data_IF_821453951797
#
_entry.id   IF_821453951797
#
_cell.length_a   1.000
_cell.length_b   1.000
_cell.length_c   1.000
_cell.angle_alpha   90.00
_cell.angle_beta   90.00
_cell.angle_gamma   90.00
#
_symmetry.space_group_name_H-M   'P 1'
#
loop_
_entity.id
_entity.type
_entity.pdbx_description
1 polymer ?
#
# COMPACT_ATOMS: atom_id res chain seq x y z
N UNK A 1 -51.01 -77.92 33.53
CA UNK A 1 -52.79 -77.46 33.83
C UNK A 1 -52.81 -75.86 33.55
N UNK A 2 -53.48 -75.48 32.88
CA UNK A 2 -53.55 -73.90 32.92
C UNK A 2 -52.89 -72.89 32.76
N UNK A 3 -52.49 -71.85 31.89
CA UNK A 3 -53.22 -71.41 30.87
C UNK A 3 -52.57 -70.83 29.36
N UNK A 4 -53.64 -70.98 28.82
CA UNK A 4 -53.24 -69.87 27.34
C UNK A 4 -53.98 -68.25 27.29
N UNK A 5 -53.55 -67.69 27.47
CA UNK A 5 -54.29 -66.04 26.35
C UNK A 5 -53.71 -65.16 26.33
N UNK A 6 -52.27 -64.72 25.13
CA UNK A 6 -53.27 -64.06 23.66
C UNK A 6 -53.94 -63.17 23.96
N UNK A 7 -53.44 -62.46 22.91
CA UNK A 7 -53.81 -61.36 22.14
C UNK A 7 -53.09 -59.53 23.01
N UNK A 8 -52.12 -59.25 22.14
CA UNK A 8 -51.59 -57.61 21.61
C UNK A 8 -51.30 -57.54 20.78
N UNK A 9 -51.97 -57.31 19.56
CA UNK A 9 -50.82 -57.00 18.06
C UNK A 9 -50.22 -55.49 18.43
N UNK A 10 -49.54 -55.44 18.59
CA UNK A 10 -48.87 -53.76 17.69
C UNK A 10 -48.52 -54.03 16.37
N UNK A 11 -48.58 -52.93 15.70
CA UNK A 11 -48.31 -52.81 14.45
C UNK A 11 -47.69 -51.46 14.97
N UNK A 12 -46.28 -51.00 14.59
CA UNK A 12 -45.01 -50.12 14.32
C UNK A 12 -44.88 -50.10 13.05
N UNK A 13 -45.46 -48.93 12.82
CA UNK A 13 -45.26 -48.03 11.31
C UNK A 13 -44.12 -47.15 11.47
N UNK A 14 -43.91 -46.82 10.41
CA UNK A 14 -41.96 -46.26 9.91
C UNK A 14 -42.07 -45.10 10.78
N UNK A 15 -40.44 -44.83 10.96
CA UNK A 15 -40.48 -43.16 10.79
C UNK A 15 -38.64 -43.86 10.21
N UNK A 16 -38.05 -43.33 9.07
CA UNK A 16 -37.12 -43.50 8.52
C UNK A 16 -36.38 -41.83 8.83
N UNK A 17 -35.88 -41.65 9.73
CA UNK A 17 -35.01 -40.43 9.63
C UNK A 17 -34.20 -40.04 8.64
N UNK A 18 -34.46 -39.28 7.89
CA UNK A 18 -33.40 -39.38 6.56
C UNK A 18 -32.78 -37.93 7.66
N UNK A 19 -31.40 -38.30 8.21
CA UNK A 19 -30.37 -37.05 8.70
C UNK A 19 -29.62 -36.30 7.46
N UNK A 20 -30.67 -35.18 7.50
CA UNK A 20 -30.32 -33.67 6.50
C UNK A 20 -28.82 -33.61 6.99
N UNK A 21 -28.07 -33.74 6.08
CA UNK A 21 -26.64 -32.74 6.22
C UNK A 21 -26.77 -31.58 6.58
N UNK A 22 -27.15 -31.02 7.71
CA UNK A 22 -26.98 -29.10 7.88
C UNK A 22 -25.87 -29.07 7.22
N UNK A 23 -25.42 -28.00 6.15
CA UNK A 23 -24.29 -27.85 5.92
C UNK A 23 -23.89 -26.83 7.35
N UNK A 24 -23.31 -27.26 8.12
CA UNK A 24 -22.60 -26.41 9.02
C UNK A 24 -21.65 -25.68 8.63
N UNK A 25 -22.32 -24.27 8.78
CA UNK A 25 -21.90 -23.31 8.88
C UNK A 25 -20.31 -23.09 9.86
N UNK A 26 -19.31 -23.74 9.01
CA UNK A 26 -18.11 -23.76 9.51
C UNK A 26 -18.26 -22.18 10.28
N UNK A 27 -18.46 -21.38 11.28
CA UNK A 27 -17.53 -20.00 12.02
C UNK A 27 -16.37 -20.65 12.41
N UNK A 28 -15.63 -20.48 11.35
CA UNK A 28 -14.21 -20.48 12.24
C UNK A 28 -14.35 -19.51 14.15
N UNK A 29 -14.36 -20.49 14.45
CA UNK A 29 -14.24 -19.70 16.00
C UNK A 29 -13.23 -19.61 16.25
N UNK A 30 -12.04 -19.19 16.80
CA UNK A 30 -11.12 -18.80 17.14
C UNK A 30 -10.10 -17.70 16.62
N UNK A 31 -10.90 -17.25 15.65
CA UNK A 31 -9.39 -16.53 14.99
C UNK A 31 -10.15 -15.07 15.15
N UNK A 32 -9.61 -13.80 15.93
CA UNK A 32 -9.91 -12.90 15.99
C UNK A 32 -8.77 -12.06 15.15
N UNK A 33 -8.71 -11.25 13.55
CA UNK A 33 -8.47 -10.24 12.77
C UNK A 33 -8.14 -8.68 13.15
N UNK A 34 -7.12 -8.46 13.42
CA UNK A 34 -6.49 -6.86 14.28
C UNK A 34 -7.38 -5.86 13.02
N UNK A 35 -7.66 -4.83 13.88
CA UNK A 35 -8.44 -3.91 13.33
C UNK A 35 -7.35 -3.03 12.25
N UNK A 36 -7.83 -2.68 11.22
CA UNK A 36 -6.97 -1.59 10.17
C UNK A 36 -6.25 -0.36 10.61
N UNK A 37 -6.97 0.00 11.86
CA UNK A 37 -5.88 1.11 12.72
C UNK A 37 -4.85 0.27 13.37
N UNK A 38 -4.69 -0.75 14.20
CA UNK A 38 -3.56 -1.32 14.15
C UNK A 38 -2.68 -1.87 13.40
N UNK A 39 -3.65 -2.53 12.51
CA UNK A 39 -2.57 -2.98 11.37
C UNK A 39 -1.43 -1.56 10.64
N UNK A 40 -2.41 -0.28 9.94
CA UNK A 40 -1.49 0.83 9.81
C UNK A 40 -0.91 1.34 11.34
N UNK A 41 -0.87 1.19 12.25
CA UNK A 41 -0.05 1.70 13.27
C UNK A 41 1.14 0.84 13.09
N UNK A 42 0.70 -0.47 13.04
CA UNK A 42 2.20 -1.07 12.79
C UNK A 42 2.97 -1.20 11.51
N UNK A 43 3.04 -1.13 10.11
CA UNK A 43 3.30 -0.23 9.11
C UNK A 43 4.07 0.62 9.11
N UNK A 44 3.46 1.79 9.81
CA UNK A 44 3.91 2.89 9.66
C UNK A 44 5.15 3.29 11.14
N UNK A 45 5.21 2.10 11.95
CA UNK A 45 5.76 2.09 13.47
C UNK A 45 7.15 0.88 12.18
N UNK A 46 7.34 0.36 12.02
CA UNK A 46 7.98 -0.46 11.11
C UNK A 46 8.98 0.50 9.32
N UNK A 47 7.81 1.92 9.11
CA UNK A 47 8.78 2.43 7.94
C UNK A 47 9.25 3.41 9.11
N UNK A 48 9.22 3.62 9.88
CA UNK A 48 9.83 4.58 10.89
C UNK A 48 11.15 3.72 11.71
N UNK A 49 11.18 2.76 12.26
CA UNK A 49 12.34 2.03 12.56
C UNK A 49 13.30 1.15 11.50
N UNK A 50 12.49 0.92 10.16
CA UNK A 50 13.41 0.32 9.14
C UNK A 50 14.60 1.66 8.72
N UNK A 51 16.05 1.13 9.57
CA UNK A 51 17.19 1.65 8.39
C UNK A 51 16.79 1.66 6.81
N UNK A 52 16.30 0.42 6.05
CA UNK A 52 16.29 0.36 4.68
C UNK A 52 15.18 1.59 3.95
N UNK A 53 14.28 1.92 5.00
CA UNK A 53 12.96 2.91 4.65
C UNK A 53 13.65 4.45 4.63
N UNK A 54 15.07 4.33 4.73
CA UNK A 54 15.63 5.84 5.16
C UNK A 54 14.83 6.98 4.10
N UNK A 55 14.99 6.41 2.41
CA UNK A 55 14.79 6.74 1.81
C UNK A 55 13.22 7.75 1.17
N UNK A 56 12.60 6.38 1.57
CA UNK A 56 11.18 6.83 1.47
C UNK A 56 11.17 7.54 2.29
N UNK A 57 11.14 7.74 3.81
CA UNK A 57 10.89 8.45 4.65
C UNK A 57 11.06 9.95 4.01
N UNK A 58 12.63 10.15 3.43
CA UNK A 58 12.82 11.48 2.53
C UNK A 58 12.10 11.74 2.01
N UNK A 59 11.58 10.89 1.00
CA UNK A 59 10.74 11.13 0.03
C UNK A 59 9.07 11.81 -0.12
N UNK A 60 8.63 10.77 1.47
CA UNK A 60 7.46 11.47 2.10
C UNK A 60 7.69 12.64 2.07
N UNK A 61 8.75 13.19 3.62
CA UNK A 61 9.01 14.32 3.60
C UNK A 61 8.95 15.57 2.25
N UNK A 62 9.87 15.03 1.18
CA UNK A 62 10.06 16.19 0.43
C UNK A 62 8.68 16.70 -0.42
N UNK A 63 7.50 15.29 -1.06
CA UNK A 63 6.29 15.67 -1.42
C UNK A 63 5.57 15.81 -0.95
N UNK A 64 5.24 15.64 0.71
CA UNK A 64 3.96 15.44 1.25
C UNK A 64 4.29 17.27 2.41
N UNK A 65 5.97 17.22 2.23
CA UNK A 65 6.11 18.26 3.27
C UNK A 65 6.33 17.49 4.66
N UNK A 66 6.06 19.07 6.22
CA UNK A 66 6.46 18.79 7.04
C UNK A 66 5.12 18.41 8.08
N UNK A 67 4.00 18.16 7.59
CA UNK A 67 2.79 17.62 7.67
C UNK A 67 2.38 16.13 6.76
N UNK A 68 3.16 16.00 5.59
CA UNK A 68 3.22 14.80 4.88
C UNK A 68 3.28 13.86 5.73
N UNK A 69 2.65 12.31 5.25
CA UNK A 69 2.16 11.26 5.60
C UNK A 69 1.89 9.94 4.76
N UNK A 70 2.32 8.73 5.15
CA UNK A 70 1.52 7.76 4.38
C UNK A 70 0.66 7.10 4.94
N UNK A 71 -0.56 7.08 4.20
CA UNK A 71 -2.04 6.33 4.67
C UNK A 71 -1.50 4.59 3.93
N UNK A 72 -1.84 3.37 4.68
CA UNK A 72 -1.67 2.49 4.44
C UNK A 72 -3.81 2.04 3.91
N UNK A 73 -3.56 1.55 2.95
CA UNK A 73 -4.67 1.32 2.68
C UNK A 73 -5.07 -0.56 2.88
N UNK A 74 -5.96 -1.14 3.67
CA UNK A 74 -5.73 -2.57 4.28
C UNK A 74 -7.01 -3.29 2.86
N UNK A 75 -6.55 -3.95 2.66
CA UNK A 75 -7.43 -5.09 1.50
C UNK A 75 -7.38 -5.92 1.42
N UNK A 76 -6.91 -6.98 2.10
CA UNK A 76 -7.02 -8.39 2.64
C UNK A 76 -6.02 -8.53 3.99
N UNK A 77 -6.49 -9.38 4.60
CA UNK A 77 -5.82 -9.59 6.04
C UNK A 77 -5.95 -11.44 6.38
N UNK A 78 -4.83 -12.56 6.11
CA UNK A 78 -4.95 -13.31 6.12
C UNK A 78 -4.18 -13.93 7.02
N UNK A 79 -5.13 -14.97 7.73
CA UNK A 79 -4.75 -15.64 9.09
C UNK A 79 -3.82 -16.83 8.55
N UNK A 80 -2.31 -16.95 9.15
CA UNK A 80 -1.56 -17.42 8.70
C UNK A 80 -0.54 -18.52 10.22
N UNK A 81 -0.97 -19.53 10.55
CA UNK A 81 0.06 -19.96 11.43
C UNK A 81 0.26 -19.07 12.99
N UNK A 82 -0.77 -17.95 13.27
CA UNK A 82 -0.38 -17.41 14.49
C UNK A 82 0.08 -16.10 14.19
N UNK A 83 0.15 -15.63 12.39
CA UNK A 83 0.25 -14.66 11.95
C UNK A 83 -0.65 -13.85 11.07
N UNK A 84 -0.39 -12.84 10.64
CA UNK A 84 -1.72 -12.30 9.57
C UNK A 84 -1.02 -11.66 8.34
N UNK A 85 -0.90 -12.35 7.35
CA UNK A 85 -0.71 -11.92 5.79
C UNK A 85 -1.68 -10.75 5.32
N UNK A 86 -0.91 -9.70 5.43
CA UNK A 86 -1.82 -8.46 5.20
C UNK A 86 -1.54 -7.97 3.61
N UNK A 87 -2.56 -7.50 2.58
CA UNK A 87 -2.06 -6.72 1.78
C UNK A 87 -3.03 -5.68 1.67
N UNK A 88 -1.97 -4.84 1.32
CA UNK A 88 -2.49 -3.37 1.45
C UNK A 88 -1.76 -1.99 0.40
N UNK A 89 -2.20 -1.28 0.22
CA UNK A 89 -1.53 0.06 -1.09
C UNK A 89 -1.46 1.01 -0.33
N UNK A 90 0.01 2.12 -0.53
CA UNK A 90 0.21 3.32 0.08
C UNK A 90 -0.23 4.33 -0.73
N UNK A 91 -1.08 5.36 -0.02
CA UNK A 91 -1.45 6.74 -0.53
C UNK A 91 -0.68 7.71 0.15
N UNK A 92 0.12 8.55 -0.49
CA UNK A 92 0.91 10.19 0.12
C UNK A 92 -0.28 10.89 0.51
N UNK A 93 -0.50 11.34 1.81
CA UNK A 93 -1.52 12.54 2.56
C UNK A 93 -0.63 13.87 2.32
N UNK A 94 -1.25 14.47 1.25
CA UNK A 94 0.08 16.01 1.11
C UNK A 94 -0.03 16.67 2.43
N UNK A 95 0.53 17.40 3.04
CA UNK A 95 0.60 18.48 3.60
C UNK A 95 0.62 19.59 3.10
N UNK A 96 0.65 19.91 2.22
CA UNK A 96 1.36 20.87 1.86
C UNK A 96 0.83 21.06 0.22
N UNK A 97 1.19 22.26 -0.59
CA UNK A 97 0.67 22.52 -2.07
C UNK A 97 1.11 21.89 -2.95
N UNK A 98 1.25 21.05 -3.71
CA UNK A 98 1.48 20.53 -4.89
C UNK A 98 2.53 21.13 -5.53
N UNK A 99 2.32 22.04 -5.95
CA UNK A 99 3.02 23.08 -6.64
C UNK A 99 4.31 23.43 -5.46
N UNK A 100 4.01 23.37 -4.09
CA UNK A 100 5.46 23.43 -3.86
C UNK A 100 6.07 22.14 -3.60
N UNK A 101 5.70 20.68 -3.65
CA UNK A 101 5.80 19.69 -3.50
C UNK A 101 7.15 19.14 -4.88
N UNK A 102 6.49 19.77 -5.74
CA UNK A 102 7.43 19.76 -7.34
C UNK A 102 8.02 20.54 -7.41
N UNK A 103 8.11 21.75 -6.68
CA UNK A 103 9.32 22.75 -6.80
C UNK A 103 10.55 21.93 -5.73
N UNK A 104 10.31 21.76 -4.80
CA UNK A 104 10.95 20.91 -3.98
C UNK A 104 11.77 19.55 -4.33
N UNK A 105 11.31 19.18 -5.13
CA UNK A 105 11.30 17.51 -5.86
C UNK A 105 11.82 17.76 -7.25
N UNK A 106 11.83 18.72 -7.70
CA UNK A 106 12.64 19.27 -9.04
C UNK A 106 13.99 19.72 -8.67
N UNK A 107 13.67 20.43 -8.37
CA UNK A 107 15.02 21.21 -7.18
C UNK A 107 16.02 20.16 -7.01
N UNK A 108 15.56 18.98 -6.59
CA UNK A 108 16.05 18.07 -5.87
C UNK A 108 17.07 16.92 -6.92
N UNK A 109 16.09 17.11 -8.28
CA UNK A 109 16.94 16.67 -8.84
C UNK A 109 17.55 17.33 -10.41
N UNK A 110 17.50 18.23 -10.00
CA UNK A 110 18.64 19.59 -10.78
C UNK A 110 20.61 19.08 -10.12
N UNK A 111 21.40 18.78 -10.61
CA UNK A 111 22.68 18.95 -10.41
C UNK A 111 22.69 20.56 -9.45
N UNK A 112 23.49 20.23 -8.18
CA UNK A 112 23.62 21.42 -7.05
C UNK A 112 24.22 22.51 -8.01
N UNK A 113 25.29 22.35 -8.83
CA UNK A 113 26.04 23.45 -9.79
C UNK A 113 25.01 23.59 -10.59
N UNK A 114 23.85 23.22 -10.99
CA UNK A 114 22.96 24.08 -12.23
C UNK A 114 21.78 24.33 -11.53
N UNK A 115 21.38 24.03 -10.57
CA UNK A 115 20.36 24.95 -9.43
C UNK A 115 20.40 26.22 -8.77
N UNK A 116 21.97 26.48 -8.55
CA UNK A 116 22.18 27.73 -7.65
C UNK A 116 22.68 28.82 -8.79
N UNK A 117 22.56 28.21 -10.16
CA UNK A 117 22.50 29.29 -11.63
C UNK A 117 20.62 29.65 -12.03
N UNK A 118 19.80 28.75 -11.85
CA UNK A 118 18.85 29.05 -12.07
C UNK A 118 18.17 29.78 -11.32
N UNK A 119 17.81 31.05 -12.42
CA UNK A 119 16.59 32.26 -11.37
C UNK A 119 15.76 32.25 -12.85
N UNK A 120 14.75 32.79 -12.38
CA UNK A 120 14.32 32.82 -10.64
C UNK A 120 13.90 31.08 -10.12
N UNK A 121 14.24 31.33 -9.16
CA UNK A 121 13.48 29.56 -8.24
C UNK A 121 12.14 29.59 -8.17
N UNK A 122 11.90 29.12 -9.21
CA UNK A 122 10.74 28.60 -9.27
C UNK A 122 9.88 27.21 -9.59
N UNK A 123 9.56 26.32 -9.58
CA UNK A 123 8.95 25.28 -10.30
C UNK A 123 9.22 25.30 -11.51
N UNK A 124 8.67 25.87 -12.45
CA UNK A 124 8.72 26.84 -13.93
C UNK A 124 10.01 26.34 -14.28
N UNK A 125 11.00 27.15 -13.74
CA UNK A 125 12.43 27.06 -14.21
C UNK A 125 12.92 26.18 -13.82
N UNK A 126 12.92 25.04 -12.76
CA UNK A 126 13.60 23.57 -12.68
C UNK A 126 12.78 22.47 -13.35
N UNK A 127 11.15 22.52 -13.88
CA UNK A 127 10.62 21.49 -14.97
C UNK A 127 11.24 21.84 -16.23
N UNK A 128 11.28 23.61 -17.01
CA UNK A 128 12.10 23.81 -18.18
C UNK A 128 13.14 22.79 -18.19
N UNK A 129 14.04 23.06 -17.12
CA UNK A 129 15.62 22.56 -17.31
C UNK A 129 15.74 21.00 -17.19
N UNK A 130 14.66 20.45 -16.45
CA UNK A 130 14.94 18.93 -16.53
C UNK A 130 14.13 18.50 -18.14
N UNK A 131 13.04 19.22 -18.56
CA UNK A 131 12.60 18.72 -20.18
C UNK A 131 13.92 19.44 -20.84
N UNK A 132 14.65 20.22 -21.03
CA UNK A 132 15.91 20.88 -21.83
C UNK A 132 17.10 19.94 -21.49
N UNK A 133 17.29 19.22 -20.37
CA UNK A 133 17.96 18.15 -20.47
C UNK A 133 17.33 16.42 -21.03
N UNK A 134 16.33 16.30 -20.66
CA UNK A 134 15.67 14.94 -20.84
C UNK A 134 15.96 14.90 -22.91
N UNK A 135 15.15 16.49 -23.48
CA UNK A 135 15.63 16.73 -24.97
C UNK A 135 17.18 16.52 -25.81
N UNK A 136 17.93 16.93 -24.45
CA UNK A 136 19.17 16.83 -24.87
C UNK A 136 19.81 15.04 -24.23
N UNK A 137 19.54 14.59 -24.00
CA UNK A 137 19.41 13.17 -23.98
C UNK A 137 19.08 12.37 -24.96
N UNK A 138 17.79 12.91 -25.28
CA UNK A 138 17.13 12.02 -26.43
C UNK A 138 18.24 12.16 -28.00
N UNK A 139 18.77 13.27 -27.65
CA UNK A 139 19.61 13.23 -29.26
C UNK A 139 20.85 12.58 -29.29
N UNK A 140 21.22 12.13 -28.41
CA UNK A 140 22.50 10.80 -27.88
C UNK A 140 21.47 9.64 -28.23
N UNK A 141 21.98 8.87 -29.26
CA UNK A 141 21.16 7.21 -29.46
C UNK A 141 22.02 6.40 -27.81
N UNK A 142 22.98 6.61 -27.65
CA UNK A 142 23.40 5.84 -26.45
C UNK A 142 22.52 6.01 -25.07
N UNK A 143 21.92 7.41 -24.83
CA UNK A 143 21.21 7.97 -23.67
C UNK A 143 20.14 7.94 -23.69
N UNK A 144 19.03 8.16 -25.33
CA UNK A 144 17.67 8.13 -25.53
C UNK A 144 17.06 7.81 -24.33
N UNK A 145 17.37 6.23 -24.09
CA UNK A 145 16.26 5.64 -23.22
C UNK A 145 16.36 6.58 -21.93
N UNK A 146 17.59 7.19 -21.27
CA UNK A 146 17.72 7.99 -20.17
C UNK A 146 16.96 9.36 -20.24
N UNK A 147 17.02 9.53 -21.40
CA UNK A 147 16.11 11.35 -21.82
C UNK A 147 14.94 10.61 -21.85
N UNK A 148 13.99 9.75 -22.68
CA UNK A 148 12.49 9.34 -22.67
C UNK A 148 11.96 9.20 -21.42
N UNK A 149 12.80 8.22 -20.33
CA UNK A 149 12.52 8.56 -18.93
C UNK A 149 12.27 9.25 -17.94
N UNK A 150 13.42 10.41 -18.44
CA UNK A 150 13.02 11.77 -17.91
C UNK A 150 12.12 12.72 -18.29
N UNK A 151 12.04 12.69 -19.82
CA UNK A 151 10.59 12.87 -19.91
C UNK A 151 9.21 12.71 -19.43
N UNK A 152 9.15 11.58 -19.09
CA UNK A 152 8.02 10.48 -18.46
C UNK A 152 7.99 10.74 -16.89
N UNK A 153 8.94 10.96 -16.34
CA UNK A 153 8.98 11.00 -14.90
C UNK A 153 8.62 13.01 -14.55
N UNK A 154 9.05 13.65 -15.47
CA UNK A 154 8.48 15.04 -15.10
C UNK A 154 7.11 15.11 -15.34
N UNK A 155 6.72 14.21 -16.59
CA UNK A 155 5.21 14.34 -17.03
C UNK A 155 4.16 14.19 -16.13
N UNK A 156 4.65 11.85 -15.38
CA UNK A 156 4.09 11.39 -14.37
C UNK A 156 3.63 12.23 -13.11
N UNK A 157 5.00 13.20 -12.49
CA UNK A 157 4.90 13.71 -11.45
C UNK A 157 4.00 15.06 -11.65
N UNK A 158 4.17 15.99 -13.00
CA UNK A 158 2.71 16.69 -12.97
C UNK A 158 1.22 16.42 -13.30
N UNK A 159 1.29 15.07 -13.21
CA UNK A 159 0.11 14.68 -13.61
C UNK A 159 -0.48 14.25 -12.29
N UNK A 160 0.63 14.04 -11.55
CA UNK A 160 0.11 13.67 -10.33
C UNK A 160 -0.15 14.68 -8.77
N UNK A 161 0.86 15.57 -9.13
CA UNK A 161 1.11 16.51 -7.74
C UNK A 161 0.64 18.30 -8.28
N UNK A 162 0.43 18.30 -9.72
CA UNK A 162 0.45 19.91 -9.91
C UNK A 162 -0.63 20.70 -9.28
N UNK A 163 -2.14 19.92 -9.49
CA UNK A 163 -3.28 20.42 -8.69
C UNK A 163 -3.50 19.92 -7.22
N UNK A 164 -2.41 19.16 -6.94
CA UNK A 164 -3.11 18.60 -5.54
C UNK A 164 -2.76 19.73 -4.47
N UNK A 165 -4.04 19.71 -3.55
CA UNK A 165 -4.19 20.14 -2.68
C UNK A 165 -3.64 19.62 -1.34
N UNK A 166 -3.28 20.65 0.11
CA UNK A 166 -3.18 20.18 1.36
C UNK A 166 -4.22 19.00 1.79
N UNK A 167 -4.29 17.93 2.66
CA UNK A 167 -4.79 16.67 2.72
C UNK A 167 -5.65 15.94 1.67
N UNK A 168 -5.02 15.98 0.31
CA UNK A 168 -5.26 14.84 -1.12
C UNK A 168 -4.57 13.84 -0.55
N UNK A 169 -5.37 12.77 -1.00
CA UNK A 169 -4.48 11.38 -1.09
C UNK A 169 -3.91 10.88 -2.33
N UNK A 170 -2.54 11.22 -2.57
CA UNK A 170 -2.21 10.42 -3.96
C UNK A 170 -1.57 9.18 -3.52
N UNK A 171 -1.76 7.92 -4.80
CA UNK A 171 -1.50 6.58 -4.59
C UNK A 171 0.01 6.67 -4.75
N UNK A 172 0.59 5.97 -4.20
CA UNK A 172 1.83 6.23 -4.28
C UNK A 172 2.32 4.79 -4.77
N UNK A 173 1.88 3.49 -3.95
CA UNK A 173 2.27 2.16 -4.20
C UNK A 173 1.10 1.23 -4.32
N UNK A 174 0.80 0.27 -4.57
CA UNK A 174 0.11 -0.81 -4.92
C UNK A 174 0.44 -2.04 -5.05
N UNK A 175 -0.44 -2.90 -4.36
CA UNK A 175 0.12 -4.50 -4.10
C UNK A 175 0.86 -4.70 -3.53
N UNK A 176 0.97 -3.82 -1.97
CA UNK A 176 2.53 -4.43 -1.06
C UNK A 176 1.64 -5.51 -0.38
N UNK A 177 2.55 -6.06 0.77
CA UNK A 177 2.36 -7.36 1.30
C UNK A 177 3.29 -6.98 2.41
N UNK A 178 2.79 -7.26 3.63
CA UNK A 178 3.40 -7.63 4.75
C UNK A 178 2.77 -8.52 5.91
N UNK A 179 3.90 -8.97 6.62
CA UNK A 179 3.19 -10.01 7.40
C UNK A 179 3.59 -9.68 8.77
N UNK A 180 2.39 -9.88 9.64
CA UNK A 180 2.25 -8.99 10.99
C UNK A 180 2.28 -10.49 12.20
N UNK A 181 3.44 -10.17 13.36
CA UNK A 181 3.23 -11.08 13.75
C UNK A 181 3.07 -10.53 15.53
N UNK A 182 1.99 -11.04 16.30
CA UNK A 182 1.91 -10.96 17.72
C UNK A 182 3.05 -10.66 18.14
N UNK A 183 3.81 -9.23 18.98
CA UNK A 183 4.82 -9.36 20.00
C UNK A 183 4.39 -8.41 20.75
N UNK A 184 5.13 -8.81 21.92
CA UNK A 184 5.19 -7.79 23.24
C UNK A 184 4.43 -6.81 23.33
N UNK A 185 5.10 -5.84 22.43
CA UNK A 185 4.95 -4.34 21.93
C UNK A 185 3.47 -4.06 21.18
N UNK A 186 2.99 -5.08 21.32
CA UNK A 186 1.73 -4.95 19.62
C UNK A 186 2.37 -6.28 19.15
N UNK A 187 1.63 -5.80 17.74
CA UNK A 187 1.78 -5.99 16.33
C UNK A 187 3.03 -5.56 15.66
N UNK A 188 3.75 -6.46 15.03
CA UNK A 188 5.33 -6.50 14.24
C UNK A 188 4.94 -6.41 12.96
N UNK A 189 5.31 -5.57 11.88
CA UNK A 189 4.87 -5.87 10.57
C UNK A 189 6.46 -5.79 10.33
N UNK A 190 6.68 -7.19 9.50
CA UNK A 190 7.94 -7.64 8.41
C UNK A 190 7.19 -7.36 6.94
N UNK A 191 8.17 -6.44 6.47
CA UNK A 191 7.48 -6.36 4.50
C UNK A 191 7.61 -7.79 4.04
N UNK A 192 7.03 -8.08 2.75
CA UNK A 192 6.76 -8.96 2.40
C UNK A 192 7.27 -8.95 0.87
N UNK A 193 8.01 -9.39 0.09
CA UNK A 193 8.54 -9.47 -1.10
C UNK A 193 7.02 -10.00 -2.04
N UNK A 194 6.36 -8.59 -2.90
CA UNK A 194 5.55 -8.97 -3.83
C UNK A 194 5.95 -8.92 -5.31
N UNK A 195 5.39 -10.02 -5.91
CA UNK A 195 5.64 -9.47 -7.51
C UNK A 195 4.71 -8.66 -8.61
N UNK A 196 3.67 -8.16 -8.02
CA UNK A 196 2.62 -7.57 -8.39
C UNK A 196 2.33 -6.13 -7.72
N UNK A 197 4.08 -5.55 -7.28
CA UNK A 197 3.82 -4.35 -6.65
C UNK A 197 3.71 -3.27 -7.63
N UNK A 198 3.07 -2.29 -7.73
CA UNK A 198 2.98 -1.27 -9.02
C UNK A 198 3.61 -0.28 -8.19
N UNK A 199 4.18 0.77 -8.77
CA UNK A 199 4.84 1.96 -8.40
C UNK A 199 4.02 3.46 -8.97
N UNK A 200 3.70 4.16 -8.33
CA UNK A 200 2.92 5.38 -9.19
C UNK A 200 3.15 6.48 -8.20
N UNK A 201 3.21 7.64 -9.25
CA UNK A 201 3.52 8.88 -8.62
C UNK A 201 4.17 9.16 -8.00
N UNK A 202 6.14 8.12 -8.28
CA UNK A 202 7.17 8.36 -7.48
C UNK A 202 8.16 8.45 -8.65
N UNK A 203 9.41 9.12 -8.64
CA UNK A 203 10.23 9.46 -9.33
C UNK A 203 10.83 8.12 -9.92
N UNK A 204 11.01 8.14 -10.94
CA UNK A 204 11.72 6.92 -11.29
C UNK A 204 13.23 6.87 -12.05
#
# INVERSE_FOLDING_TARGET
>A
MRYIDNKALSIIAAIFTLTACSPQSTSMSGISFPEDAKIAEALQTQLKNDPNSATARELVRTLGGEKGSLKFLIKDVIYRQGAYEVHYDAALVMGQAGTDSLKALYAGMVPEADRTRLTPDTRETYEAWLKNQAETLQKDPARKAAGDALASTVELLNQCYQDAKPGAEIPVMQGLGALLSPARSGLYAEKLPRADITVRCLPM
#
